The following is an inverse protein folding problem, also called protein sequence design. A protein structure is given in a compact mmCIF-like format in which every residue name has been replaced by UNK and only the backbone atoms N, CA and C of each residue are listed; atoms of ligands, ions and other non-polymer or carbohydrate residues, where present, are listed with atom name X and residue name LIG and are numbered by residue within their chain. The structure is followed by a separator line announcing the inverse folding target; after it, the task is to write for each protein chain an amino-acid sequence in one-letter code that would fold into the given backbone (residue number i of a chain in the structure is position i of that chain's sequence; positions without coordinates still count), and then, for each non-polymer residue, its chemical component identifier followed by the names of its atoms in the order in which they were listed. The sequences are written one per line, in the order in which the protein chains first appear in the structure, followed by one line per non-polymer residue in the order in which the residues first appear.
data_IF_079071089083
#
_entry.id   IF_079071089083
#
_cell.length_a   1.000
_cell.length_b   1.000
_cell.length_c   1.000
_cell.angle_alpha   90.00
_cell.angle_beta   90.00
_cell.angle_gamma   90.00
#
_symmetry.space_group_name_H-M   'P 1'
#
loop_
_entity.id
_entity.type
_entity.pdbx_description
1 polymer ?
#
# COMPACT_ATOMS: atom_id res chain seq x y z
N UNK A 1 -0.91 -2.33 -9.51
CA UNK A 1 0.31 -3.45 -9.27
C UNK A 1 -0.11 -4.10 -7.77
N UNK A 2 -0.30 -5.51 -7.46
CA UNK A 2 -0.01 -5.63 -5.90
C UNK A 2 1.40 -6.74 -5.43
N UNK A 3 1.46 -6.89 -4.58
CA UNK A 3 2.88 -6.95 -3.92
C UNK A 3 1.57 -8.11 -2.75
N UNK A 4 2.30 -9.49 -2.47
CA UNK A 4 1.72 -9.84 -1.62
C UNK A 4 2.59 -10.47 -0.66
N UNK A 5 2.85 -9.95 0.57
CA UNK A 5 3.91 -10.61 2.14
C UNK A 5 3.26 -11.24 3.14
N UNK A 6 3.92 -12.74 3.32
CA UNK A 6 3.47 -13.68 4.18
C UNK A 6 4.06 -12.78 5.41
N UNK A 7 3.61 -12.19 6.43
CA UNK A 7 4.28 -11.76 8.18
C UNK A 7 3.55 -12.19 8.95
N UNK A 8 4.13 -12.18 10.31
CA UNK A 8 3.53 -13.18 11.30
C UNK A 8 3.09 -11.75 12.46
N UNK A 9 2.17 -12.12 13.17
CA UNK A 9 1.71 -11.18 14.53
C UNK A 9 3.20 -10.61 14.99
N UNK A 10 3.69 -9.64 15.70
CA UNK A 10 4.43 -9.14 16.49
C UNK A 10 5.63 -8.53 15.42
N UNK A 11 5.56 -8.94 14.15
CA UNK A 11 6.50 -8.40 13.19
C UNK A 11 6.58 -6.73 12.96
N UNK A 12 7.41 -6.11 12.52
CA UNK A 12 7.52 -4.71 12.41
C UNK A 12 7.64 -4.45 10.80
N UNK A 13 6.35 -3.88 10.28
CA UNK A 13 6.45 -3.70 8.84
C UNK A 13 6.56 -2.11 8.86
N UNK A 14 7.91 -2.06 7.91
CA UNK A 14 7.99 -0.67 7.35
C UNK A 14 8.11 -1.08 5.83
N UNK A 15 6.79 0.55 5.02
CA UNK A 15 7.11 0.71 3.84
C UNK A 15 6.93 2.22 3.55
N UNK A 16 8.09 2.83 2.85
CA UNK A 16 8.75 3.41 2.42
C UNK A 16 8.25 3.99 0.62
N UNK A 17 6.94 4.21 0.46
CA UNK A 17 7.19 3.96 -1.50
C UNK A 17 7.47 5.59 -1.48
N UNK A 18 8.24 5.59 -2.48
CA UNK A 18 9.19 6.57 -3.00
C UNK A 18 8.32 6.39 -4.64
N UNK A 19 7.63 7.52 -5.51
CA UNK A 19 7.24 7.69 -6.85
C UNK A 19 7.94 9.00 -7.39
N UNK A 20 8.28 9.06 -8.85
CA UNK A 20 7.91 10.08 -9.76
C UNK A 20 6.66 10.84 -10.23
N UNK A 21 5.62 10.09 -9.84
CA UNK A 21 4.62 10.05 -9.79
C UNK A 21 3.26 10.30 -8.32
N UNK A 22 2.99 12.00 -8.52
CA UNK A 22 2.20 12.45 -7.08
C UNK A 22 0.92 12.11 -7.27
N UNK A 23 0.30 11.54 -8.19
CA UNK A 23 -1.00 10.46 -8.14
C UNK A 23 -0.99 9.51 -7.55
N UNK A 24 0.70 8.60 -7.63
CA UNK A 24 0.82 7.34 -7.93
C UNK A 24 0.23 7.08 -6.25
N UNK A 25 0.27 6.21 -5.11
CA UNK A 25 -0.08 5.80 -3.82
C UNK A 25 -0.10 4.13 -3.62
N UNK A 26 -0.14 3.44 -2.83
CA UNK A 26 -0.70 2.73 -2.16
C UNK A 26 -1.39 1.88 -1.65
N UNK A 27 -2.06 1.12 -1.24
CA UNK A 27 -3.16 0.62 0.15
C UNK A 27 -2.37 -0.54 0.39
N UNK A 28 -2.74 -0.78 1.86
CA UNK A 28 -1.93 -2.22 2.63
C UNK A 28 -3.35 -3.00 3.42
N UNK A 29 -3.40 -4.17 3.39
CA UNK A 29 -4.84 -4.40 3.46
C UNK A 29 -4.15 -6.05 4.31
N UNK A 30 -4.47 -6.46 5.17
CA UNK A 30 -4.39 -7.64 5.98
C UNK A 30 -5.53 -8.80 5.52
N UNK A 31 -4.67 -9.58 4.93
CA UNK A 31 -5.70 -10.94 4.44
C UNK A 31 -6.96 -10.52 3.44
N UNK A 32 -8.06 -11.22 3.47
CA UNK A 32 -9.26 -10.80 2.75
C UNK A 32 -10.15 -9.60 3.75
N UNK A 33 -9.80 -9.00 4.45
CA UNK A 33 -10.40 -7.75 5.55
C UNK A 33 -10.62 -6.81 4.64
N UNK A 34 -11.82 -5.90 4.37
CA UNK A 34 -11.90 -4.90 3.53
C UNK A 34 -11.31 -3.97 4.39
N UNK A 35 -10.69 -3.29 5.60
CA UNK A 35 -10.50 -2.61 6.37
C UNK A 35 -9.02 -2.77 5.43
N UNK A 36 -8.49 -1.19 5.36
CA UNK A 36 -6.88 -1.17 5.25
C UNK A 36 -6.17 -0.59 6.67
N UNK A 37 -5.09 -0.84 6.37
CA UNK A 37 -4.26 -0.60 7.29
C UNK A 37 -3.46 0.77 7.13
N UNK A 38 -3.20 1.39 6.18
CA UNK A 38 -3.13 2.16 5.00
C UNK A 38 -3.54 2.62 4.26
N UNK A 39 -3.86 3.75 3.66
CA UNK A 39 -4.67 4.39 2.60
C UNK A 39 -3.52 5.51 2.32
N UNK A 40 -3.12 5.67 0.97
CA UNK A 40 -1.67 6.45 0.71
C UNK A 40 -2.74 7.58 0.18
N UNK A 41 -3.91 7.46 -0.69
CA UNK A 41 -4.30 8.84 -0.56
C UNK A 41 -4.69 9.43 0.01
N UNK A 42 -4.83 9.73 1.41
CA UNK A 42 -5.75 9.90 2.33
C UNK A 42 -4.19 10.24 3.67
N UNK A 43 -3.22 9.33 3.78
CA UNK A 43 -2.77 9.05 4.72
C UNK A 43 -1.20 9.59 4.33
N UNK A 44 -0.59 9.20 3.22
CA UNK A 44 0.24 9.50 2.89
C UNK A 44 1.25 7.86 2.53
N UNK A 45 2.19 8.00 1.67
CA UNK A 45 3.10 7.04 1.18
C UNK A 45 4.27 6.52 2.16
N UNK A 46 3.86 6.52 3.55
CA UNK A 46 4.57 5.58 4.03
C UNK A 46 3.61 5.06 5.43
N UNK A 47 4.15 3.70 5.88
CA UNK A 47 3.44 2.72 6.97
C UNK A 47 4.76 2.19 7.66
N UNK A 48 4.56 2.49 9.15
CA UNK A 48 5.60 1.84 10.01
C UNK A 48 4.98 1.24 11.28
N UNK A 49 4.34 0.19 11.41
CA UNK A 49 3.76 -0.37 12.26
C UNK A 49 3.83 -1.58 12.63
N UNK A 50 3.80 -1.92 13.92
CA UNK A 50 3.64 -3.71 14.88
C UNK A 50 2.55 -4.07 14.10
N UNK A 51 2.94 -5.45 13.30
CA UNK A 51 1.31 -6.70 12.89
C UNK A 51 0.46 -7.36 14.18
N UNK A 52 -0.40 -7.27 14.22
CA UNK A 52 -1.35 -7.46 15.04
C UNK A 52 -2.03 -8.73 14.67
N UNK A 53 -1.51 -9.54 12.98
CA UNK A 53 -2.18 -10.26 12.64
C UNK A 53 -1.11 -11.41 11.77
N UNK A 54 -0.71 -13.02 11.87
CA UNK A 54 -0.52 -13.43 11.05
C UNK A 54 -1.12 -13.51 10.03
N UNK A 55 -0.73 -13.43 8.58
CA UNK A 55 -0.95 -13.84 6.88
C UNK A 55 -0.51 -13.26 6.06
N UNK A 56 -1.69 -13.22 4.87
CA UNK A 56 -1.46 -12.73 3.82
C UNK A 56 -1.02 -11.05 3.69
N UNK A 57 -0.33 -10.12 3.73
CA UNK A 57 -0.66 -8.73 3.88
C UNK A 57 -0.11 -8.39 2.10
N UNK A 58 -1.77 -7.78 1.63
CA UNK A 58 -1.58 -7.08 0.29
C UNK A 58 -1.32 -5.28 0.00
N UNK A 59 -0.12 -5.39 -0.53
CA UNK A 59 0.31 -3.96 -0.75
C UNK A 59 -0.19 -3.27 -2.56
N UNK A 60 -0.96 -2.89 -2.78
CA UNK A 60 -1.75 -2.33 -3.89
C UNK A 60 -0.64 -0.83 -4.22
N UNK A 61 -0.29 -0.92 -5.36
CA UNK A 61 0.18 0.31 -6.10
C UNK A 61 -0.96 0.77 -7.36
N UNK A 62 -1.45 2.01 -6.77
CA UNK A 62 -1.79 2.23 -8.37
C UNK A 62 -2.30 3.72 -8.33
N UNK A 63 -2.12 4.30 -10.06
CA UNK A 63 -2.20 5.46 -9.98
C UNK A 63 -3.57 6.15 -9.58
N UNK A 64 -4.32 7.29 -9.08
CA UNK A 64 -5.42 8.02 -9.12
C UNK A 64 -6.02 8.24 -10.19
N UNK A 65 -7.27 8.31 -10.82
CA UNK A 65 -7.87 7.76 -11.66
C UNK A 65 -7.91 9.12 -12.39
N UNK A 66 -7.53 10.32 -12.00
CA UNK A 66 -7.63 11.29 -12.72
C UNK A 66 -5.93 11.16 -13.63
N UNK A 67 -4.76 10.74 -13.22
CA UNK A 67 -3.31 10.48 -14.04
C UNK A 67 -3.33 9.28 -15.00
N UNK A 68 -4.54 7.98 -14.09
CA UNK A 68 -4.78 6.70 -14.78
C UNK A 68 -5.25 7.20 -16.63
N UNK A 69 -6.15 8.24 -16.35
CA UNK A 69 -7.22 8.67 -17.83
C UNK A 69 -6.63 9.58 -18.25
N UNK A 70 -5.37 10.17 -17.88
CA UNK A 70 -4.11 10.76 -18.95
C UNK A 70 -2.93 9.64 -19.24
N UNK A 71 -3.09 8.35 -19.00
CA UNK A 71 -1.79 7.52 -19.70
C UNK A 71 -0.87 7.73 -18.57
N UNK A 72 -0.62 8.56 -17.87
CA UNK A 72 0.52 8.76 -17.07
C UNK A 72 1.08 7.23 -16.64
N UNK A 73 2.61 7.12 -16.13
CA UNK A 73 3.31 6.39 -15.49
C UNK A 73 3.96 6.22 -14.37
N UNK A 74 3.97 5.69 -13.55
CA UNK A 74 5.08 5.76 -12.24
C UNK A 74 6.09 4.58 -12.49
N UNK A 75 7.25 5.09 -11.94
CA UNK A 75 8.45 4.35 -11.31
C UNK A 75 9.26 3.96 -10.83
#
# INVERSE_FOLDING_TARGET
MDYLLDAAAGQRMTIDFRTDNPSAYFNLTAGSDPTALQVGSTSGNSYDGTLIWSGTYRVRVYLMRNAARRNETAS
#
